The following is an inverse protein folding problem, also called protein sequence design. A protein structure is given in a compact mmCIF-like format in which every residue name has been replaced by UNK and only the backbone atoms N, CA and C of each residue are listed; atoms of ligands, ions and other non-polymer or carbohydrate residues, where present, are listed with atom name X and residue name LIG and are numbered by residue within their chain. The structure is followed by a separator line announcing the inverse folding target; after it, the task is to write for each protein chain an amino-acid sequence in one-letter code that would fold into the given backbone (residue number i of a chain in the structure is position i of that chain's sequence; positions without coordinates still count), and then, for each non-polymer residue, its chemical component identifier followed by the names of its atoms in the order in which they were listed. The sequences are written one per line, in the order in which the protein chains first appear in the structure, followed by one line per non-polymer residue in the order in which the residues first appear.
data_IF_145418674612
#
_entry.id   IF_145418674612
#
_cell.length_a   1.000
_cell.length_b   1.000
_cell.length_c   1.000
_cell.angle_alpha   90.00
_cell.angle_beta   90.00
_cell.angle_gamma   90.00
#
_symmetry.space_group_name_H-M   'P 1'
#
loop_
_entity.id
_entity.type
_entity.pdbx_description
1 polymer ?
#
# COMPACT_ATOMS: atom_id res chain seq x y z
N UNK A 1 -5.98 -1.44 0.59
CA UNK A 1 -5.04 -2.15 1.76
C UNK A 1 -5.45 -2.87 2.76
N UNK A 2 -4.65 -3.75 3.13
CA UNK A 2 -5.18 -4.41 4.32
C UNK A 2 -5.56 -3.26 5.37
N UNK A 3 -5.46 -2.51 5.13
CA UNK A 3 -5.49 -1.33 6.97
C UNK A 3 -6.33 -0.01 6.27
N UNK A 4 -6.77 -0.14 5.31
CA UNK A 4 -7.70 1.12 4.77
C UNK A 4 -8.98 1.77 5.44
N UNK A 5 -9.95 0.27 6.57
CA UNK A 5 -11.11 0.60 7.10
C UNK A 5 -9.87 1.15 8.61
N UNK A 6 -8.61 1.59 8.93
CA UNK A 6 -8.63 1.94 10.03
C UNK A 6 -8.24 3.71 9.69
N UNK A 7 -8.14 3.93 8.13
CA UNK A 7 -8.22 5.38 8.02
C UNK A 7 -9.77 5.48 7.83
N UNK A 8 -10.30 4.78 7.12
CA UNK A 8 -11.91 5.60 7.49
C UNK A 8 -12.28 5.62 8.93
N UNK A 9 -12.08 4.43 9.46
CA UNK A 9 -12.30 4.89 11.10
C UNK A 9 -11.73 6.14 11.49
N UNK A 10 -10.89 6.55 11.57
CA UNK A 10 -10.19 8.22 11.89
C UNK A 10 -11.17 8.82 11.37
N UNK A 11 -11.35 8.89 9.96
CA UNK A 11 -12.09 9.92 9.24
C UNK A 11 -13.02 10.26 9.75
N UNK A 12 -13.91 8.85 9.99
CA UNK A 12 -15.32 8.83 10.47
C UNK A 12 -15.19 9.61 11.82
N UNK A 13 -14.54 9.18 12.48
CA UNK A 13 -14.52 9.45 14.38
C UNK A 13 -14.11 11.44 14.36
N UNK A 14 -13.43 11.77 13.55
CA UNK A 14 -12.85 13.12 13.49
C UNK A 14 -14.22 14.04 12.88
N UNK A 15 -14.73 13.50 11.91
CA UNK A 15 -15.85 14.10 11.04
C UNK A 15 -17.00 14.16 12.02
N UNK A 16 -17.81 13.27 12.79
CA UNK A 16 -18.35 13.15 13.66
C UNK A 16 -18.20 14.40 14.67
N UNK A 17 -16.80 14.45 15.27
CA UNK A 17 -16.50 15.23 16.02
C UNK A 17 -17.13 16.46 15.64
N UNK A 18 -16.74 16.97 14.67
CA UNK A 18 -16.46 18.40 13.85
C UNK A 18 -18.58 18.82 13.52
N UNK A 19 -18.91 17.55 12.82
CA UNK A 19 -20.45 17.77 12.75
C UNK A 19 -21.22 17.88 14.15
N UNK A 20 -20.96 17.39 15.19
CA UNK A 20 -21.41 17.94 16.89
C UNK A 20 -21.07 19.16 17.16
N UNK A 21 -19.91 19.67 16.42
CA UNK A 21 -19.65 21.26 16.99
C UNK A 21 -20.20 21.74 16.17
N UNK A 22 -20.58 21.45 14.46
CA UNK A 22 -21.38 22.41 14.01
C UNK A 22 -22.71 22.51 13.98
N UNK A 23 -23.53 21.19 14.88
CA UNK A 23 -24.61 21.07 14.69
C UNK A 23 -24.90 22.10 15.98
N UNK A 24 -24.40 22.21 17.34
CA UNK A 24 -24.34 23.29 18.30
C UNK A 24 -24.52 24.72 17.69
N UNK A 25 -23.61 25.25 16.93
CA UNK A 25 -23.17 26.72 16.34
C UNK A 25 -24.76 26.76 15.94
N UNK A 26 -25.29 26.45 15.28
CA UNK A 26 -26.52 26.36 14.08
C UNK A 26 -27.53 26.18 14.91
N UNK A 27 -27.26 25.08 16.32
CA UNK A 27 -28.49 25.65 17.29
C UNK A 27 -28.32 26.88 18.10
N UNK A 28 -27.56 27.42 18.46
CA UNK A 28 -27.11 28.59 19.21
C UNK A 28 -27.84 29.55 18.36
N UNK A 29 -27.26 29.99 16.92
CA UNK A 29 -27.67 30.57 16.17
C UNK A 29 -29.23 30.63 16.33
N UNK A 30 -30.13 29.52 16.01
CA UNK A 30 -31.28 29.60 15.83
C UNK A 30 -31.80 29.81 16.88
N UNK A 31 -31.76 29.44 18.70
CA UNK A 31 -32.08 29.92 19.56
C UNK A 31 -32.09 31.81 19.70
N UNK A 32 -31.04 32.00 19.50
CA UNK A 32 -30.88 33.07 19.87
C UNK A 32 -31.55 34.43 18.56
N UNK A 33 -31.82 33.98 17.50
CA UNK A 33 -32.93 34.44 16.41
C UNK A 33 -34.75 34.50 17.66
N UNK A 34 -34.78 33.27 17.75
CA UNK A 34 -36.08 32.83 18.28
C UNK A 34 -35.99 34.19 19.33
N UNK A 35 -34.86 34.17 20.55
CA UNK A 35 -35.10 34.77 21.80
C UNK A 35 -35.00 36.42 21.15
N UNK A 36 -34.72 36.69 20.24
CA UNK A 36 -34.85 38.21 19.62
C UNK A 36 -36.18 38.54 19.10
N UNK A 37 -36.69 37.50 18.31
CA UNK A 37 -38.27 37.61 18.20
C UNK A 37 -38.75 37.83 19.45
N UNK A 38 -39.15 36.79 19.99
CA UNK A 38 -39.98 36.20 21.20
C UNK A 38 -39.83 38.09 22.22
N UNK A 39 -38.22 38.60 22.13
CA UNK A 39 -38.08 39.99 22.66
C UNK A 39 -38.89 41.09 22.26
N UNK A 40 -39.22 40.99 20.84
CA UNK A 40 -39.72 42.11 20.08
C UNK A 40 -41.38 41.79 20.62
N UNK A 41 -41.69 40.56 20.72
CA UNK A 41 -43.20 40.22 20.68
C UNK A 41 -43.37 40.71 22.34
N UNK A 42 -42.55 40.24 23.10
CA UNK A 42 -42.90 40.78 24.59
C UNK A 42 -42.79 42.14 24.92
N UNK A 43 -42.20 43.21 24.04
CA UNK A 43 -42.05 44.41 24.00
C UNK A 43 -43.41 45.56 23.62
N UNK A 44 -44.17 44.69 22.58
CA UNK A 44 -44.67 44.92 22.15
C UNK A 44 -46.51 44.86 22.89
N UNK A 45 -46.76 43.36 23.84
CA UNK A 45 -47.79 42.60 24.88
C UNK A 45 -47.28 44.11 25.94
N UNK A 46 -46.28 44.49 26.19
CA UNK A 46 -45.92 45.50 27.25
C UNK A 46 -46.47 46.84 27.43
N UNK A 47 -46.55 47.22 26.05
CA UNK A 47 -46.79 48.99 25.37
C UNK A 47 -48.07 48.82 25.28
N UNK A 48 -48.97 47.46 24.83
CA UNK A 48 -50.69 47.42 24.82
C UNK A 48 -51.01 47.03 26.28
N UNK A 49 -50.32 46.96 27.40
CA UNK A 49 -50.52 46.51 28.63
C UNK A 49 -51.38 45.25 28.82
N UNK A 50 -50.94 44.07 27.73
CA UNK A 50 -51.22 42.56 27.71
C UNK A 50 -50.19 42.24 28.90
N UNK A 51 -50.69 41.99 30.15
CA UNK A 51 -49.73 41.50 31.01
C UNK A 51 -49.63 40.27 30.94
N UNK A 52 -50.43 39.46 30.32
CA UNK A 52 -51.01 38.00 30.58
C UNK A 52 -49.79 37.57 29.11
N UNK A 53 -50.32 38.13 28.45
CA UNK A 53 -49.44 37.16 26.92
C UNK A 53 -47.96 37.84 27.28
N UNK A 54 -47.40 38.86 28.22
CA UNK A 54 -46.05 39.37 28.36
C UNK A 54 -45.38 38.29 29.06
N UNK A 55 -45.93 38.25 30.34
CA UNK A 55 -45.44 36.77 31.29
C UNK A 55 -45.45 35.17 30.46
N UNK A 56 -46.28 34.93 29.70
CA UNK A 56 -45.81 34.01 29.14
C UNK A 56 -44.96 34.10 28.07
N UNK A 57 -44.48 35.21 27.42
CA UNK A 57 -43.48 35.36 26.24
C UNK A 57 -42.38 35.58 27.33
N UNK A 58 -42.37 35.95 28.04
CA UNK A 58 -41.60 36.17 29.06
C UNK A 58 -40.61 34.62 29.79
N UNK A 59 -41.41 33.69 30.12
CA UNK A 59 -41.55 32.64 30.41
C UNK A 59 -40.78 31.81 29.73
N UNK A 60 -41.09 31.23 28.38
CA UNK A 60 -40.49 31.39 27.40
C UNK A 60 -39.13 31.88 26.69
N UNK A 61 -38.89 33.15 26.68
CA UNK A 61 -37.46 33.54 26.86
C UNK A 61 -36.62 32.92 27.51
N UNK A 62 -36.86 33.36 29.22
CA UNK A 62 -36.26 32.51 29.90
C UNK A 62 -35.96 30.77 29.99
N UNK A 63 -36.68 30.05 29.36
CA UNK A 63 -36.42 28.87 29.02
C UNK A 63 -35.44 28.57 28.02
N UNK A 64 -35.54 29.70 26.94
CA UNK A 64 -34.86 29.47 25.85
C UNK A 64 -33.34 30.15 26.46
N UNK A 65 -33.24 31.07 27.15
CA UNK A 65 -31.57 31.54 27.47
C UNK A 65 -30.98 30.54 28.31
N UNK A 66 -31.92 29.83 29.10
CA UNK A 66 -30.81 29.26 29.92
C UNK A 66 -30.70 27.63 29.29
N UNK A 67 -31.36 27.17 28.34
CA UNK A 67 -31.45 26.38 27.15
C UNK A 67 -30.00 26.68 26.18
N UNK A 68 -29.42 27.97 25.73
CA UNK A 68 -29.07 28.01 24.76
C UNK A 68 -27.67 28.39 25.99
N UNK A 69 -27.50 29.13 27.13
CA UNK A 69 -26.51 28.99 28.20
C UNK A 69 -25.38 27.30 28.40
N UNK A 70 -26.48 26.66 28.38
CA UNK A 70 -26.26 25.43 28.35
C UNK A 70 -25.56 24.67 27.17
N UNK A 71 -25.91 25.03 26.01
CA UNK A 71 -25.33 24.71 24.62
C UNK A 71 -24.09 25.36 23.81
N UNK A 72 -24.38 26.73 24.53
CA UNK A 72 -23.16 27.42 24.53
C UNK A 72 -21.91 26.66 25.27
N UNK A 73 -22.44 26.56 26.78
CA UNK A 73 -21.16 26.18 27.56
C UNK A 73 -20.34 24.38 26.97
N UNK A 74 -21.50 23.85 26.60
CA UNK A 74 -21.27 22.60 25.81
C UNK A 74 -20.26 22.88 24.13
N UNK A 75 -20.90 23.87 23.75
CA UNK A 75 -20.15 24.37 22.14
C UNK A 75 -18.34 24.49 22.46
N UNK A 76 -18.38 25.53 23.39
CA UNK A 76 -17.01 26.04 23.87
C UNK A 76 -16.00 24.79 24.31
N UNK A 77 -16.74 24.18 25.71
CA UNK A 77 -15.93 22.50 25.41
C UNK A 77 -15.26 21.77 24.21
N UNK A 78 -16.49 21.33 23.39
CA UNK A 78 -16.20 20.68 22.39
C UNK A 78 -15.14 21.42 21.20
N UNK A 79 -15.42 22.44 21.32
CA UNK A 79 -14.21 23.01 20.62
C UNK A 79 -12.80 23.25 20.88
N UNK A 80 -12.86 23.48 22.31
CA UNK A 80 -11.55 23.67 22.76
C UNK A 80 -10.79 22.27 22.70
N UNK A 81 -12.03 20.80 23.34
CA UNK A 81 -11.00 19.68 23.24
C UNK A 81 -10.88 18.99 21.53
N UNK A 82 -11.71 19.91 20.92
CA UNK A 82 -11.10 18.81 19.50
C UNK A 82 -9.94 19.30 18.44
N UNK A 83 -9.34 19.67 19.04
CA UNK A 83 -8.28 19.25 18.57
C UNK A 83 -6.67 18.39 19.29
N UNK A 84 -7.21 18.16 20.52
CA UNK A 84 -6.95 17.33 21.91
C UNK A 84 -7.30 15.67 21.07
N UNK A 85 -8.69 15.65 20.99
CA UNK A 85 -9.70 14.62 20.36
C UNK A 85 -8.69 14.10 18.96
N UNK A 86 -8.48 15.31 18.31
CA UNK A 86 -8.13 14.31 16.83
C UNK A 86 -7.04 14.24 16.99
N UNK A 87 -5.86 14.38 18.23
CA UNK A 87 -4.89 14.04 17.77
C UNK A 87 -4.80 12.60 18.66
N UNK A 88 -5.41 12.64 19.55
CA UNK A 88 -5.56 11.21 19.99
C UNK A 88 -5.83 10.17 19.37
N UNK A 89 -7.13 10.42 18.56
CA UNK A 89 -7.40 9.69 17.91
C UNK A 89 -6.02 9.36 16.14
N UNK A 90 -5.49 10.36 16.15
CA UNK A 90 -4.26 9.91 15.12
C UNK A 90 -3.52 9.15 15.94
N UNK A 91 -2.87 9.44 16.95
CA UNK A 91 -2.02 8.36 17.60
C UNK A 91 -2.55 7.22 17.89
N UNK A 92 -3.67 6.74 18.16
CA UNK A 92 -4.61 5.16 17.74
C UNK A 92 -4.13 4.85 16.51
N UNK A 93 -4.47 5.78 15.28
CA UNK A 93 -4.52 4.85 14.06
C UNK A 93 -2.75 4.86 13.59
N UNK A 94 -2.14 5.69 13.95
CA UNK A 94 -0.64 5.41 13.99
C UNK A 94 0.13 4.22 14.80
N UNK A 95 -0.21 3.75 16.06
CA UNK A 95 -0.36 2.91 16.79
C UNK A 95 -0.55 1.33 15.99
N UNK A 96 -1.28 1.34 14.41
CA UNK A 96 -1.44 0.55 13.93
C UNK A 96 -0.42 -0.44 13.17
N UNK A 97 0.55 0.92 13.06
CA UNK A 97 2.00 0.70 11.90
C UNK A 97 2.49 -0.44 12.63
N UNK A 98 2.89 -1.16 13.63
CA UNK A 98 3.18 -1.95 14.40
C UNK A 98 3.00 -3.26 13.55
N UNK A 99 1.71 -3.66 13.70
CA UNK A 99 0.87 -4.56 13.14
C UNK A 99 1.08 -5.21 11.72
N UNK A 100 1.35 -3.73 10.67
CA UNK A 100 1.20 -3.59 9.23
C UNK A 100 2.49 -5.26 8.55
N UNK A 101 3.14 -5.46 9.67
CA UNK A 101 4.09 -6.38 9.02
C UNK A 101 4.03 -7.88 9.26
N UNK A 102 3.29 -8.10 10.09
CA UNK A 102 2.47 -9.36 10.51
C UNK A 102 0.80 -9.26 9.30
N UNK A 103 0.74 -8.52 8.72
CA UNK A 103 -0.67 -8.39 8.17
C UNK A 103 -0.37 -9.10 6.63
N UNK A 104 1.44 -9.07 6.25
CA UNK A 104 1.85 -9.30 5.06
C UNK A 104 2.57 -10.42 4.78
N UNK A 105 2.78 -11.37 6.35
CA UNK A 105 3.92 -12.09 6.71
C UNK A 105 3.21 -13.39 5.71
N UNK A 106 1.90 -14.23 5.42
CA UNK A 106 1.81 -15.19 5.54
C UNK A 106 2.08 -15.27 3.93
N UNK A 107 1.64 -14.02 3.15
CA UNK A 107 1.85 -14.04 1.15
C UNK A 107 3.34 -13.93 1.31
N UNK A 108 3.88 -13.01 2.30
CA UNK A 108 5.58 -12.99 1.91
C UNK A 108 6.14 -14.26 2.47
N UNK A 109 5.80 -14.93 3.03
CA UNK A 109 6.41 -16.54 3.70
C UNK A 109 6.34 -17.29 2.42
N UNK A 110 5.17 -17.27 1.67
CA UNK A 110 4.74 -18.05 0.66
C UNK A 110 5.10 -17.48 -0.55
N UNK A 111 5.22 -16.81 -1.05
CA UNK A 111 6.26 -16.42 -2.15
C UNK A 111 8.05 -16.29 -1.58
N UNK A 112 8.21 -16.09 -0.76
CA UNK A 112 9.50 -16.87 -0.45
C UNK A 112 9.91 -18.09 -0.45
N UNK A 113 8.67 -19.04 -0.08
CA UNK A 113 9.37 -20.81 -0.41
C UNK A 113 8.81 -21.09 -1.86
N UNK A 114 8.08 -20.39 -2.60
CA UNK A 114 7.73 -19.92 -4.18
C UNK A 114 9.31 -19.96 -4.55
N UNK A 115 9.67 -18.88 -4.45
CA UNK A 115 11.04 -18.32 -5.05
C UNK A 115 12.19 -19.63 -4.91
N UNK A 116 12.35 -19.94 -3.36
CA UNK A 116 13.34 -21.01 -3.23
C UNK A 116 12.82 -22.14 -4.14
N UNK A 117 12.03 -22.63 -4.06
CA UNK A 117 11.55 -23.80 -4.63
C UNK A 117 12.16 -23.61 -6.39
N UNK A 118 11.87 -22.55 -7.22
CA UNK A 118 12.19 -21.93 -8.47
C UNK A 118 13.47 -21.97 -8.17
N UNK A 119 14.12 -21.33 -7.68
CA UNK A 119 15.93 -21.52 -8.00
C UNK A 119 16.32 -23.12 -7.43
N UNK A 120 15.92 -23.68 -6.51
CA UNK A 120 15.91 -25.12 -6.42
C UNK A 120 16.04 -25.69 -8.32
N UNK A 121 14.93 -25.11 -8.71
CA UNK A 121 14.71 -26.34 -10.05
C UNK A 121 15.42 -25.37 -11.22
N UNK A 122 15.82 -24.03 -11.59
CA UNK A 122 17.28 -23.35 -12.08
C UNK A 122 18.18 -24.01 -11.62
N UNK A 123 18.44 -24.45 -10.63
CA UNK A 123 20.19 -24.93 -10.46
C UNK A 123 20.22 -26.54 -11.04
N UNK A 124 18.65 -27.24 -10.66
CA UNK A 124 19.12 -28.48 -11.64
C UNK A 124 19.24 -28.33 -13.09
N UNK A 125 18.53 -27.47 -13.53
CA UNK A 125 18.47 -27.53 -15.15
C UNK A 125 20.24 -26.92 -15.14
N UNK A 126 21.04 -25.76 -14.78
CA UNK A 126 22.28 -25.93 -14.70
C UNK A 126 23.04 -27.13 -14.57
N UNK A 127 22.97 -27.69 -13.83
CA UNK A 127 23.75 -29.04 -13.18
C UNK A 127 23.51 -29.99 -14.40
N UNK A 128 22.05 -30.02 -14.81
CA UNK A 128 22.11 -31.17 -16.17
C UNK A 128 22.60 -30.46 -17.71
N UNK A 129 22.76 -29.28 -18.05
CA UNK A 129 23.28 -28.40 -18.47
C UNK A 129 25.02 -29.18 -18.84
N UNK A 130 25.39 -28.82 -17.37
CA UNK A 130 26.91 -28.73 -16.98
C UNK A 130 27.38 -29.80 -17.38
N UNK A 131 26.46 -31.12 -17.01
CA UNK A 131 27.04 -32.69 -17.13
C UNK A 131 26.83 -32.98 -18.50
N UNK A 132 25.90 -32.71 -19.51
CA UNK A 132 25.76 -32.81 -20.82
C UNK A 132 26.87 -32.26 -21.62
N UNK A 133 27.52 -30.88 -21.24
CA UNK A 133 28.66 -30.60 -22.06
C UNK A 133 29.67 -31.07 -21.22
N UNK A 134 29.85 -31.54 -20.31
CA UNK A 134 31.08 -32.37 -20.13
C UNK A 134 31.13 -33.52 -20.93
N UNK A 135 30.25 -34.60 -21.01
CA UNK A 135 30.14 -35.54 -21.74
C UNK A 135 30.49 -35.33 -23.39
N UNK A 136 30.03 -34.30 -23.60
CA UNK A 136 30.38 -33.37 -25.15
C UNK A 136 31.65 -33.09 -25.58
N UNK A 137 32.20 -32.70 -24.40
CA UNK A 137 34.11 -32.04 -24.45
C UNK A 137 34.38 -33.34 -24.25
N UNK A 138 34.03 -34.41 -23.39
CA UNK A 138 34.69 -35.74 -23.23
C UNK A 138 34.99 -36.47 -25.02
N UNK A 139 33.47 -36.27 -26.06
CA UNK A 139 33.56 -36.66 -26.67
C UNK A 139 34.11 -36.09 -28.06
N UNK A 140 34.06 -35.08 -27.86
CA UNK A 140 35.31 -34.35 -28.75
C UNK A 140 36.03 -34.65 -28.65
N UNK A 141 37.06 -34.43 -27.07
CA UNK A 141 38.51 -34.61 -27.08
C UNK A 141 38.81 -36.38 -27.55
N UNK A 142 37.89 -37.14 -27.54
CA UNK A 142 38.53 -38.60 -28.36
C UNK A 142 38.76 -38.46 -30.01
N UNK A 143 37.41 -37.14 -30.56
CA UNK A 143 37.79 -37.17 -32.09
C UNK A 143 39.04 -36.22 -32.58
N UNK A 144 38.95 -35.59 -31.44
CA UNK A 144 40.90 -34.38 -31.21
C UNK A 144 41.75 -35.20 -31.19
N UNK A 145 41.63 -36.55 -30.50
CA UNK A 145 43.09 -36.99 -29.96
C UNK A 145 43.68 -38.28 -30.90
N UNK A 146 42.46 -38.66 -31.67
CA UNK A 146 43.01 -39.24 -33.01
C UNK A 146 43.26 -38.63 -34.24
N UNK A 147 42.81 -37.40 -34.23
CA UNK A 147 43.57 -36.87 -35.27
C UNK A 147 44.86 -36.40 -35.15
N UNK A 148 45.23 -35.66 -34.03
CA UNK A 148 46.68 -36.04 -33.47
C UNK A 148 47.70 -36.97 -33.38
N UNK A 149 46.74 -38.34 -33.06
CA UNK A 149 48.22 -39.28 -32.72
C UNK A 149 48.31 -39.73 -34.27
N UNK A 150 47.34 -39.80 -35.23
CA UNK A 150 47.78 -40.21 -36.45
C UNK A 150 48.18 -39.03 -37.32
N UNK A 151 48.61 -37.58 -36.84
CA UNK A 151 48.83 -36.94 -37.71
C UNK A 151 48.34 -36.21 -38.59
N UNK A 152 46.71 -36.32 -38.60
CA UNK A 152 46.07 -36.15 -39.90
C UNK A 152 46.03 -34.78 -40.07
N UNK A 153 46.55 -33.66 -39.53
CA UNK A 153 46.15 -32.16 -39.59
C UNK A 153 47.56 -31.79 -40.69
N UNK A 154 48.28 -33.31 -40.98
CA UNK A 154 49.75 -33.15 -42.39
C UNK A 154 49.12 -33.70 -43.42
N UNK A 155 47.62 -34.06 -43.18
CA UNK A 155 47.20 -35.11 -44.65
C UNK A 155 46.59 -34.10 -45.73
N UNK A 156 46.43 -34.08 -46.64
CA UNK A 156 46.10 -33.18 -47.79
C UNK A 156 44.62 -33.07 -47.73
N UNK A 157 44.13 -34.85 -48.27
CA UNK A 157 42.65 -35.53 -48.17
C UNK A 157 42.01 -34.76 -46.73
N UNK A 158 42.10 -35.14 -45.86
CA UNK A 158 41.52 -35.21 -44.32
C UNK A 158 41.57 -33.96 -44.63
N UNK A 159 42.49 -32.74 -44.71
CA UNK A 159 42.34 -31.17 -44.62
C UNK A 159 41.50 -30.47 -45.55
N UNK A 160 41.54 -30.76 -46.73
CA UNK A 160 40.65 -31.06 -47.73
C UNK A 160 38.92 -31.24 -46.87
N UNK A 161 38.60 -32.31 -46.63
CA UNK A 161 37.17 -32.40 -45.94
C UNK A 161 37.27 -32.34 -44.43
N UNK A 162 37.99 -31.92 -43.75
CA UNK A 162 37.85 -31.95 -42.70
C UNK A 162 37.43 -30.08 -42.38
N UNK A 163 37.84 -29.38 -43.33
CA UNK A 163 37.46 -28.31 -43.18
C UNK A 163 36.00 -27.60 -42.84
N UNK A 164 35.45 -28.98 -44.30
CA UNK A 164 34.18 -28.85 -44.16
C UNK A 164 32.92 -29.21 -43.07
N UNK A 165 33.83 -29.71 -41.90
CA UNK A 165 32.77 -29.84 -40.88
C UNK A 165 34.09 -29.11 -39.18
N UNK A 166 34.94 -28.64 -39.49
CA UNK A 166 35.31 -27.81 -38.54
C UNK A 166 34.41 -26.70 -37.70
N UNK A 167 33.86 -25.85 -39.17
CA UNK A 167 32.79 -25.25 -38.57
C UNK A 167 31.89 -25.65 -37.37
N UNK A 168 31.60 -26.74 -37.36
CA UNK A 168 30.76 -26.99 -36.44
C UNK A 168 31.57 -27.38 -34.60
N UNK A 169 32.94 -26.94 -34.08
CA UNK A 169 34.09 -27.10 -33.24
C UNK A 169 33.96 -25.88 -32.84
N UNK A 170 33.62 -24.74 -33.21
CA UNK A 170 34.77 -23.84 -32.58
C UNK A 170 33.79 -23.41 -31.30
N UNK A 171 33.06 -24.01 -30.37
CA UNK A 171 32.37 -24.15 -29.07
C UNK A 171 32.94 -25.32 -28.09
N UNK A 172 33.54 -25.02 -27.23
CA UNK A 172 33.83 -26.30 -26.07
C UNK A 172 32.28 -26.35 -25.34
N UNK A 173 31.45 -25.60 -25.90
CA UNK A 173 30.06 -26.07 -24.99
C UNK A 173 28.94 -26.30 -26.05
N UNK A 174 28.10 -27.30 -25.76
CA UNK A 174 26.50 -27.64 -26.53
C UNK A 174 25.93 -26.04 -26.53
N UNK A 175 25.86 -25.83 -25.22
CA UNK A 175 24.74 -24.88 -24.41
C UNK A 175 25.50 -23.94 -23.51
N UNK A 176 25.33 -22.89 -23.95
CA UNK A 176 25.98 -21.37 -23.35
C UNK A 176 25.29 -21.01 -21.97
N UNK A 177 25.01 -21.22 -20.85
CA UNK A 177 24.89 -20.90 -19.54
C UNK A 177 25.21 -19.51 -19.49
N UNK A 178 26.63 -19.08 -19.88
CA UNK A 178 26.83 -17.75 -19.65
C UNK A 178 26.03 -16.54 -20.48
N UNK A 179 24.72 -17.22 -21.07
CA UNK A 179 24.16 -16.47 -21.50
C UNK A 179 23.04 -15.79 -20.65
N UNK A 180 22.66 -16.18 -19.54
CA UNK A 180 21.86 -16.37 -18.84
C UNK A 180 22.14 -14.98 -17.72
N UNK A 181 21.28 -14.14 -17.04
CA UNK A 181 21.62 -13.31 -17.11
C UNK A 181 20.33 -12.14 -16.01
N UNK A 182 20.48 -11.11 -14.98
CA UNK A 182 19.31 -10.64 -15.00
C UNK A 182 19.77 -9.13 -15.35
N UNK A 183 18.26 -8.91 -16.37
CA UNK A 183 17.94 -7.46 -16.57
C UNK A 183 18.08 -6.21 -15.66
N UNK A 184 17.47 -5.66 -15.98
CA UNK A 184 17.64 -4.05 -14.90
C UNK A 184 16.15 -4.20 -14.13
N UNK A 185 15.15 -5.36 -14.31
CA UNK A 185 14.23 -5.25 -13.63
C UNK A 185 14.31 -6.53 -12.76
N UNK A 186 15.52 -6.74 -12.50
CA UNK A 186 16.11 -8.29 -11.94
C UNK A 186 15.52 -9.67 -12.22
N UNK A 187 14.81 -9.52 -13.37
CA UNK A 187 14.89 -10.70 -13.91
C UNK A 187 15.17 -11.78 -14.60
N UNK A 188 15.45 -13.01 -14.56
CA UNK A 188 16.49 -14.07 -15.60
C UNK A 188 15.87 -14.00 -16.96
N UNK A 189 16.69 -13.33 -17.70
CA UNK A 189 16.70 -13.31 -19.26
C UNK A 189 18.26 -14.42 -19.98
N UNK A 190 17.36 -15.50 -21.13
CA UNK A 190 18.65 -15.55 -22.02
C UNK A 190 19.24 -14.10 -23.14
N UNK A 191 20.08 -14.15 -22.94
CA UNK A 191 21.10 -13.02 -24.11
C UNK A 191 20.58 -14.37 -25.35
N UNK A 192 19.39 -13.78 -26.35
CA UNK A 192 19.92 -13.74 -27.74
C UNK A 192 21.03 -13.61 -28.88
#
# INVERSE_FOLDING_TARGET
MKTNHLFEKYSDEVKGYKEEIDNLESKIEDTTKTIEDLSSQYKEYIKIGNDSEADKTFNKISKLEDEKAKDNKRFEIKKELFNSIKREKLIDLLLNRKNIPELYQEEAQSLARELEGTIKQFNNVIDKINNMNEEYREDMYKFDSLIDQNEMKKDNLFRQRYGEVIVLYLNNFLINTKSIRFNEHKKLEVKK
#
